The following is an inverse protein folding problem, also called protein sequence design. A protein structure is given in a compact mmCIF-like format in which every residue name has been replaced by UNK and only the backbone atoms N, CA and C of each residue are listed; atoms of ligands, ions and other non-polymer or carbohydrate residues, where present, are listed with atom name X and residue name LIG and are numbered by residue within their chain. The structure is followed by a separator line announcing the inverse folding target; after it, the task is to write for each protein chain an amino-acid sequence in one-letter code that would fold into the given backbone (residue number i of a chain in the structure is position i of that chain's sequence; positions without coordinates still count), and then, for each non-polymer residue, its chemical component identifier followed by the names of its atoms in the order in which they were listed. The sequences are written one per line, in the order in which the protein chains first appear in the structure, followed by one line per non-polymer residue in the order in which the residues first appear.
data_IF_383746616746
#
_entry.id   IF_383746616746
#
_cell.length_a   1.000
_cell.length_b   1.000
_cell.length_c   1.000
_cell.angle_alpha   90.00
_cell.angle_beta   90.00
_cell.angle_gamma   90.00
#
_symmetry.space_group_name_H-M   'P 1'
#
loop_
_entity.id
_entity.type
_entity.pdbx_description
1 polymer ?
#
# COMPACT_ATOMS: atom_id res chain seq x y z
N UNK A 1 -20.37 -2.84 43.03
CA UNK A 1 -19.03 -2.13 42.49
C UNK A 1 -18.95 -2.27 41.18
N UNK A 2 -18.65 -1.55 40.59
CA UNK A 2 -18.68 -1.29 39.03
C UNK A 2 -17.83 -2.67 37.89
N UNK A 3 -18.28 -2.78 36.79
CA UNK A 3 -17.83 -3.51 35.70
C UNK A 3 -16.10 -2.73 35.31
N UNK A 4 -15.71 -3.87 35.05
CA UNK A 4 -14.54 -4.01 33.34
C UNK A 4 -14.52 -4.94 33.27
N UNK A 5 -15.63 -4.83 32.00
CA UNK A 5 -15.58 -6.02 30.81
C UNK A 5 -14.90 -5.60 29.92
N UNK A 6 -13.62 -6.54 29.61
CA UNK A 6 -12.26 -6.68 28.40
C UNK A 6 -13.17 -6.08 27.33
N UNK A 7 -12.46 -4.94 26.87
CA UNK A 7 -12.57 -3.87 25.85
C UNK A 7 -11.49 -4.36 24.55
N UNK A 8 -11.14 -5.02 24.89
CA UNK A 8 -9.77 -5.38 23.66
C UNK A 8 -10.09 -6.10 22.18
N UNK A 9 -11.39 -6.79 22.42
CA UNK A 9 -11.75 -7.39 21.01
C UNK A 9 -12.26 -6.90 20.01
N UNK A 10 -13.19 -5.38 20.12
CA UNK A 10 -14.28 -4.37 18.73
C UNK A 10 -13.27 -4.23 18.05
N UNK A 11 -11.65 -3.17 18.32
CA UNK A 11 -11.29 -2.90 17.20
C UNK A 11 -10.79 -3.63 16.21
N UNK A 12 -9.95 -4.48 16.46
CA UNK A 12 -9.57 -5.91 15.68
C UNK A 12 -10.54 -6.03 14.41
N UNK A 13 -11.70 -6.54 15.01
CA UNK A 13 -12.89 -6.70 14.06
C UNK A 13 -13.18 -5.65 13.16
N UNK A 14 -13.43 -4.59 13.78
CA UNK A 14 -13.53 -3.41 12.79
C UNK A 14 -12.78 -3.14 11.43
N UNK A 15 -11.31 -3.17 12.18
CA UNK A 15 -10.31 -2.88 11.79
C UNK A 15 -10.07 -3.84 10.08
N UNK A 16 -10.86 -5.39 10.68
CA UNK A 16 -10.78 -6.70 9.42
C UNK A 16 -12.13 -6.34 7.72
N UNK A 17 -12.91 -5.55 8.92
CA UNK A 17 -13.75 -4.73 7.62
C UNK A 17 -13.34 -3.82 6.66
N UNK A 18 -12.42 -3.24 7.72
CA UNK A 18 -11.67 -1.59 6.80
C UNK A 18 -10.70 -2.20 5.81
N UNK A 19 -9.83 -3.05 6.57
CA UNK A 19 -8.46 -3.36 5.96
C UNK A 19 -8.90 -3.41 4.28
N UNK A 20 -9.12 -3.45 3.27
CA UNK A 20 -9.60 -4.02 2.01
C UNK A 20 -10.35 -2.41 1.48
N UNK A 21 -10.26 -1.86 2.64
CA UNK A 21 -11.11 -0.69 1.88
C UNK A 21 -12.36 -0.59 0.74
N UNK A 22 -13.33 -1.41 1.04
CA UNK A 22 -14.20 -1.95 0.10
C UNK A 22 -13.97 -2.57 -1.02
N UNK A 23 -12.83 -3.45 -1.28
CA UNK A 23 -12.25 -4.15 -2.08
C UNK A 23 -13.15 -5.35 -2.23
N UNK A 24 -13.34 -5.88 -3.71
CA UNK A 24 -14.09 -7.11 -4.18
C UNK A 24 -12.99 -8.07 -3.89
N UNK A 25 -14.05 -9.60 -3.82
CA UNK A 25 -12.93 -10.87 -3.25
C UNK A 25 -12.25 -11.16 -4.31
N UNK A 26 -12.74 -10.91 -5.44
CA UNK A 26 -11.87 -11.08 -7.05
C UNK A 26 -10.29 -10.21 -6.72
N UNK A 27 -10.32 -9.05 -6.45
CA UNK A 27 -9.20 -8.01 -6.17
C UNK A 27 -8.33 -8.29 -5.03
N UNK A 28 -9.16 -9.36 -4.10
CA UNK A 28 -7.89 -9.69 -2.98
C UNK A 28 -7.45 -10.72 -3.20
N UNK A 29 -8.46 -11.91 -3.74
CA UNK A 29 -7.45 -13.13 -4.57
C UNK A 29 -6.60 -12.97 -5.56
N UNK A 30 -6.45 -11.94 -6.37
CA UNK A 30 -5.87 -11.00 -7.43
C UNK A 30 -4.23 -10.84 -6.28
N UNK A 31 -4.76 -9.80 -5.47
CA UNK A 31 -3.84 -9.64 -4.53
C UNK A 31 -2.83 -10.83 -3.90
N UNK A 32 -3.31 -11.69 -3.58
CA UNK A 32 -3.08 -12.96 -2.69
C UNK A 32 -1.89 -13.40 -4.22
N UNK A 33 -2.30 -13.36 -5.33
CA UNK A 33 -1.42 -14.18 -6.26
C UNK A 33 0.06 -13.31 -6.62
N UNK A 34 -0.60 -11.98 -6.37
CA UNK A 34 0.30 -11.01 -7.38
C UNK A 34 1.75 -11.22 -5.69
N UNK A 35 1.43 -11.42 -4.60
CA UNK A 35 2.45 -11.79 -3.51
C UNK A 35 3.40 -12.84 -3.73
N UNK A 36 3.14 -13.59 -4.46
CA UNK A 36 4.18 -14.94 -5.08
C UNK A 36 4.84 -14.61 -6.80
N UNK A 37 4.76 -13.23 -7.08
CA UNK A 37 4.60 -13.14 -7.99
C UNK A 37 5.76 -11.88 -8.28
N UNK A 38 6.15 -11.23 -7.24
CA UNK A 38 6.79 -10.28 -6.76
C UNK A 38 8.04 -9.05 -7.45
N UNK A 39 8.34 -8.51 -7.83
CA UNK A 39 9.57 -8.16 -8.71
C UNK A 39 10.75 -7.73 -7.86
N UNK A 40 12.05 -7.93 -8.37
CA UNK A 40 13.30 -7.54 -7.96
C UNK A 40 12.95 -6.73 -7.14
N UNK A 41 12.75 -5.03 -7.63
CA UNK A 41 12.20 -4.04 -6.38
C UNK A 41 11.48 -3.64 -5.71
N UNK A 42 10.58 -4.71 -5.71
CA UNK A 42 9.49 -4.78 -4.65
C UNK A 42 9.99 -5.75 -3.80
N UNK A 43 10.82 -6.90 -4.02
CA UNK A 43 11.23 -7.47 -3.08
C UNK A 43 12.49 -6.45 -2.02
N UNK A 44 13.78 -5.92 -2.94
CA UNK A 44 13.95 -5.23 -2.13
C UNK A 44 13.14 -3.87 -1.74
N UNK A 45 12.34 -3.06 -1.99
CA UNK A 45 11.99 -2.39 -0.67
C UNK A 45 11.30 -2.82 0.34
N UNK A 46 10.50 -4.21 0.17
CA UNK A 46 9.65 -4.92 1.07
C UNK A 46 10.81 -5.41 1.92
N UNK A 47 11.92 -5.79 1.82
CA UNK A 47 12.76 -6.09 2.89
C UNK A 47 13.32 -4.83 4.15
N UNK A 48 13.01 -3.86 3.00
CA UNK A 48 13.61 -2.50 3.69
C UNK A 48 12.33 -2.02 4.67
N UNK A 49 11.09 -2.24 4.40
CA UNK A 49 10.25 -1.28 5.05
C UNK A 49 8.88 -2.23 6.01
N UNK A 50 9.20 -3.39 5.90
CA UNK A 50 8.50 -4.51 6.51
C UNK A 50 8.94 -4.78 7.89
N UNK A 51 8.05 -5.06 8.85
CA UNK A 51 8.13 -5.77 10.08
C UNK A 51 8.18 -3.99 10.98
N UNK A 52 7.75 -3.12 10.36
CA UNK A 52 8.21 -1.60 11.25
C UNK A 52 9.39 -1.40 11.36
N UNK A 53 10.10 -1.59 9.89
CA UNK A 53 11.55 -1.15 10.54
C UNK A 53 11.80 0.32 9.53
N UNK A 54 10.67 0.85 8.82
CA UNK A 54 10.61 2.47 8.56
C UNK A 54 9.78 2.76 9.38
N UNK A 55 10.64 3.74 11.03
CA UNK A 55 10.20 4.53 11.67
C UNK A 55 9.06 4.21 12.32
N UNK A 56 9.18 2.65 12.46
CA UNK A 56 8.49 1.55 13.17
C UNK A 56 6.89 1.71 13.02
N UNK A 57 6.35 2.26 11.46
CA UNK A 57 5.51 2.01 10.98
C UNK A 57 4.75 0.66 10.35
N UNK A 58 3.90 0.57 9.91
CA UNK A 58 3.28 -1.19 9.58
C UNK A 58 2.84 -0.97 7.82
N UNK A 59 3.43 -0.94 7.18
CA UNK A 59 3.73 -1.80 5.73
C UNK A 59 2.98 -2.95 5.44
N UNK A 60 1.74 -2.89 4.38
CA UNK A 60 1.56 -3.90 3.56
C UNK A 60 1.68 -4.02 2.24
N UNK A 61 2.00 -5.68 1.93
CA UNK A 61 2.25 -5.15 0.81
C UNK A 61 1.29 -5.66 -0.45
N UNK A 62 1.02 -5.41 -1.57
CA UNK A 62 0.02 -5.82 -2.52
C UNK A 62 -1.38 -5.80 -1.80
N UNK A 63 -1.76 -4.53 -1.48
CA UNK A 63 -3.17 -4.25 -0.81
C UNK A 63 -4.21 -3.81 -1.55
N UNK A 64 -5.28 -4.49 -1.61
CA UNK A 64 -6.35 -4.19 -2.46
C UNK A 64 -7.07 -3.36 -1.78
N UNK A 65 -7.72 -2.30 -2.67
CA UNK A 65 -8.26 -0.99 -2.31
C UNK A 65 -9.21 -0.74 -3.50
N UNK A 66 -10.43 -0.91 -2.87
CA UNK A 66 -11.72 -1.35 -3.90
C UNK A 66 -11.56 -2.15 -5.38
N UNK A 67 -11.35 -1.61 -6.69
CA UNK A 67 -11.10 -2.07 -7.43
C UNK A 67 -9.62 -2.00 -7.75
N UNK A 68 -8.33 -1.53 -7.25
CA UNK A 68 -7.16 -1.53 -7.00
C UNK A 68 -6.07 -2.51 -5.91
N UNK A 69 -5.06 -2.73 -6.59
CA UNK A 69 -3.81 -2.73 -5.60
C UNK A 69 -2.81 -2.53 -5.70
N UNK A 70 -2.12 -1.87 -4.48
CA UNK A 70 -1.54 -1.13 -4.04
C UNK A 70 -0.07 -2.06 -3.78
N UNK A 71 0.78 -1.64 -4.59
CA UNK A 71 2.29 -2.34 -4.06
C UNK A 71 2.85 -2.39 -2.51
N UNK A 72 2.39 -0.89 -1.97
CA UNK A 72 2.88 -0.86 -0.55
C UNK A 72 1.52 -0.08 -0.10
N UNK A 73 1.33 -0.01 1.00
CA UNK A 73 0.27 0.64 2.07
C UNK A 73 0.58 0.87 3.11
N UNK A 74 0.70 1.98 3.58
CA UNK A 74 0.52 1.85 5.26
C UNK A 74 -0.70 2.43 5.77
N UNK A 75 -1.70 1.77 6.31
CA UNK A 75 -3.15 2.91 7.24
C UNK A 75 -2.25 3.55 7.81
N UNK A 76 -1.34 3.51 8.90
CA UNK A 76 -1.50 4.21 9.89
C UNK A 76 -1.13 5.67 9.39
N UNK A 77 -0.76 5.75 8.34
CA UNK A 77 -0.05 7.36 7.71
C UNK A 77 -1.38 7.69 6.02
N UNK A 78 -1.70 6.67 6.02
CA UNK A 78 -2.58 6.59 4.87
C UNK A 78 -1.59 6.69 3.54
N UNK A 79 -0.42 6.40 3.37
CA UNK A 79 0.33 6.41 2.46
C UNK A 79 0.41 5.29 1.65
N UNK A 80 -0.01 5.27 0.28
CA UNK A 80 0.37 4.26 -0.88
C UNK A 80 1.63 4.58 -1.64
N UNK A 81 2.60 3.27 -2.16
CA UNK A 81 3.62 3.34 -2.62
C UNK A 81 2.71 2.43 -3.58
N UNK A 82 3.81 2.99 -5.19
CA UNK A 82 3.82 2.11 -6.38
C UNK A 82 4.47 2.07 -7.15
N UNK A 83 5.32 0.81 -7.43
CA UNK A 83 7.26 0.84 -8.50
C UNK A 83 6.39 0.19 -9.68
N UNK A 84 6.85 1.50 -10.71
CA UNK A 84 6.70 1.00 -12.15
C UNK A 84 7.98 0.60 -12.83
N UNK A 85 7.25 -0.22 -13.29
CA UNK A 85 8.42 -1.20 -13.97
C UNK A 85 8.42 -1.41 -15.82
N UNK A 86 7.76 -0.34 -16.07
CA UNK A 86 7.25 0.16 -17.84
C UNK A 86 6.13 1.43 -17.80
N UNK A 87 6.22 2.59 -18.21
CA UNK A 87 5.23 3.66 -18.49
C UNK A 87 5.41 3.58 -19.62
N UNK A 88 4.88 2.78 -20.09
CA UNK A 88 4.96 2.64 -21.72
C UNK A 88 3.29 2.00 -21.98
N UNK A 89 2.31 2.72 -22.02
CA UNK A 89 1.15 2.85 -22.71
C UNK A 89 0.13 4.16 -22.32
N UNK A 90 0.87 5.20 -23.25
CA UNK A 90 0.19 6.64 -22.84
C UNK A 90 -1.02 6.78 -23.24
N UNK A 91 -1.98 5.64 -23.70
CA UNK A 91 -3.08 4.78 -24.09
C UNK A 91 -4.06 4.88 -23.15
N UNK A 92 -3.42 3.71 -22.20
CA UNK A 92 -4.21 3.14 -21.20
C UNK A 92 -4.66 4.41 -19.55
N UNK A 93 -3.31 5.42 -19.72
CA UNK A 93 -3.12 5.25 -18.37
C UNK A 93 -3.47 6.66 -17.93
N UNK A 94 -4.38 8.07 -19.06
CA UNK A 94 -4.60 9.21 -18.30
C UNK A 94 -5.86 8.97 -17.20
N UNK A 95 -7.06 8.75 -17.88
CA UNK A 95 -8.26 8.65 -17.13
C UNK A 95 -8.17 7.80 -15.90
N UNK A 96 -7.70 6.24 -16.73
CA UNK A 96 -7.39 5.27 -15.27
C UNK A 96 -6.92 5.72 -13.98
N UNK A 97 -5.18 6.72 -14.85
CA UNK A 97 -4.62 6.76 -13.48
C UNK A 97 -5.05 7.97 -13.04
N UNK A 98 -5.94 9.27 -13.59
CA UNK A 98 -6.30 10.07 -13.12
C UNK A 98 -7.89 9.60 -11.74
N UNK A 99 -8.99 8.79 -12.46
CA UNK A 99 -9.78 8.62 -11.15
C UNK A 99 -9.52 7.77 -10.62
N UNK A 100 -8.16 7.30 -10.85
CA UNK A 100 -7.62 6.28 -10.10
C UNK A 100 -7.18 7.35 -8.43
N UNK A 101 -6.55 7.78 -8.95
CA UNK A 101 -5.82 9.07 -8.22
C UNK A 101 -6.68 9.72 -7.34
N UNK A 102 -7.91 10.51 -7.60
CA UNK A 102 -8.99 10.83 -7.41
C UNK A 102 -9.82 9.62 -6.46
N UNK A 103 -9.82 8.69 -6.60
CA UNK A 103 -10.61 7.84 -5.67
C UNK A 103 -9.65 7.28 -4.70
N UNK A 104 -8.19 7.55 -4.65
CA UNK A 104 -7.62 7.18 -3.39
C UNK A 104 -7.88 8.86 -2.89
N UNK A 105 -7.63 9.84 -3.11
CA UNK A 105 -7.49 11.14 -2.75
C UNK A 105 -9.04 11.58 -1.77
N UNK A 106 -9.88 10.76 -2.50
CA UNK A 106 -11.31 11.11 -1.98
C UNK A 106 -11.03 9.67 -0.24
N UNK A 107 -9.84 9.04 -0.48
CA UNK A 107 -9.62 8.38 0.99
C UNK A 107 -9.33 8.67 1.75
N UNK A 108 -8.57 10.16 1.29
CA UNK A 108 -7.41 10.64 1.51
C UNK A 108 -5.55 9.79 1.63
N UNK A 109 -5.62 9.04 0.81
CA UNK A 109 -4.90 8.05 0.34
C UNK A 109 -3.48 8.76 -0.38
N UNK A 110 -2.17 9.52 0.12
CA UNK A 110 -1.08 10.03 -0.31
C UNK A 110 -0.45 8.55 -0.96
N UNK A 111 -0.69 9.40 -2.25
CA UNK A 111 0.41 7.72 -3.34
C UNK A 111 1.65 8.67 -3.95
N UNK A 112 2.66 8.04 -3.58
CA UNK A 112 4.22 8.17 -3.62
C UNK A 112 4.24 7.11 -4.83
N UNK A 113 5.34 7.08 -6.41
CA UNK A 113 5.55 6.32 -6.74
C UNK A 113 6.87 6.44 -7.20
N UNK A 114 7.67 5.12 -7.65
CA UNK A 114 9.17 5.43 -7.95
C UNK A 114 9.71 4.16 -8.75
N UNK A 115 10.00 4.77 -9.91
CA UNK A 115 10.98 3.82 -10.72
C UNK A 115 11.49 2.42 -10.67
N UNK A 116 11.59 1.34 -10.83
CA UNK A 116 12.10 -0.21 -10.23
C UNK A 116 13.57 0.46 -10.39
N UNK A 117 13.94 0.82 -11.30
CA UNK A 117 15.45 1.35 -11.06
C UNK A 117 15.83 2.36 -9.58
N UNK A 118 15.36 3.16 -9.06
CA UNK A 118 14.81 4.33 -8.23
C UNK A 118 15.08 3.28 -7.23
N UNK A 119 14.32 2.26 -6.99
CA UNK A 119 14.39 1.14 -5.62
C UNK A 119 15.75 0.14 -5.43
N UNK A 120 16.31 0.07 -7.03
CA UNK A 120 17.43 -0.85 -6.69
C UNK A 120 18.71 -0.25 -7.01
N UNK A 121 19.00 0.97 -7.31
CA UNK A 121 19.99 1.89 -7.58
C UNK A 121 20.37 2.72 -6.10
N UNK A 122 19.04 3.38 -6.13
CA UNK A 122 19.15 4.72 -4.89
C UNK A 122 18.39 4.23 -3.68
N UNK A 123 18.16 2.81 -3.15
CA UNK A 123 17.35 2.95 -1.95
C UNK A 123 17.19 3.69 -0.96
N UNK A 124 18.49 4.00 -0.71
CA UNK A 124 18.13 5.40 0.71
C UNK A 124 17.69 6.60 0.33
N UNK A 125 17.62 7.07 -0.98
CA UNK A 125 16.66 8.30 -1.35
C UNK A 125 15.33 7.95 -1.51
N UNK A 126 14.92 6.81 -2.00
CA UNK A 126 13.40 6.09 -2.01
C UNK A 126 13.23 6.23 -0.56
N UNK A 127 13.74 5.62 0.58
CA UNK A 127 13.56 5.48 1.84
C UNK A 127 13.39 6.90 2.71
N UNK A 128 14.04 7.80 2.28
CA UNK A 128 13.92 9.20 2.19
C UNK A 128 12.49 9.85 2.59
N UNK A 129 12.68 9.65 0.96
CA UNK A 129 11.17 10.50 0.06
C UNK A 129 10.36 9.81 0.84
N UNK A 130 10.03 8.33 1.26
CA UNK A 130 9.01 7.22 2.05
C UNK A 130 9.00 8.41 3.55
N UNK A 131 9.78 8.10 3.94
CA UNK A 131 9.85 9.09 5.62
C UNK A 131 9.48 10.50 5.41
N UNK A 132 9.46 11.40 5.10
CA UNK A 132 8.75 12.99 4.61
C UNK A 132 7.42 12.26 5.09
N UNK A 133 6.64 10.81 4.63
CA UNK A 133 4.88 11.18 4.59
C UNK A 133 4.79 10.26 5.67
N UNK A 134 5.70 9.80 6.28
CA UNK A 134 5.43 9.00 7.80
C UNK A 134 5.30 9.66 9.02
#
# INVERSE_FOLDING_TARGET
MSRAKNKSNRLTDKYLGTLHQGARASTRQHAKELRHSTTNAEQKLWSLIRNRQLKGKKFRRQHAVANYILDFYCNECKLAIELDGNFHTQTETKNYGELRTLSLNEQEITLLRFWNEQVLDEPERVLRKISEHL
#
